data_IF_274640131630
#
_entry.id   IF_274640131630
#
_cell.length_a   1.000
_cell.length_b   1.000
_cell.length_c   1.000
_cell.angle_alpha   90.00
_cell.angle_beta   90.00
_cell.angle_gamma   90.00
#
_symmetry.space_group_name_H-M   'P 1'
#
loop_
_entity.id
_entity.type
_entity.pdbx_description
1 polymer ?
#
# COMPACT_ATOMS: atom_id res chain seq x y z
N UNK A 1 -0.14 12.19 -16.55
CA UNK A 1 -0.12 11.30 -15.20
C UNK A 1 -1.11 11.45 -14.87
N UNK A 2 -1.81 10.10 -14.14
CA UNK A 2 -3.23 10.02 -14.05
C UNK A 2 -2.95 9.28 -12.74
N UNK A 3 -4.26 9.73 -11.93
CA UNK A 3 -4.30 9.76 -10.37
C UNK A 3 -5.18 9.15 -10.21
N UNK A 4 -5.73 8.08 -8.81
CA UNK A 4 -6.95 7.88 -8.53
C UNK A 4 -7.43 9.12 -7.23
N UNK A 5 -8.38 9.73 -7.36
CA UNK A 5 -8.81 10.49 -6.35
C UNK A 5 -9.76 9.83 -5.73
N UNK A 6 -10.00 10.23 -3.78
CA UNK A 6 -11.47 10.51 -3.33
C UNK A 6 -12.13 11.77 -3.22
N UNK A 7 -13.18 11.52 -3.52
CA UNK A 7 -13.88 12.05 -3.18
C UNK A 7 -14.63 12.00 -2.15
N UNK A 8 -14.98 13.08 -1.05
CA UNK A 8 -16.15 13.12 -0.14
C UNK A 8 -16.74 13.74 0.34
N UNK A 9 -17.81 14.03 0.17
CA UNK A 9 -19.05 14.88 0.15
C UNK A 9 -18.92 15.00 1.99
N UNK A 10 -18.84 16.59 2.38
CA UNK A 10 -19.24 16.98 3.76
C UNK A 10 -19.87 17.30 4.19
N UNK A 11 -20.25 17.22 5.54
CA UNK A 11 -21.43 17.73 6.30
C UNK A 11 -22.43 19.34 6.32
N UNK A 12 -21.47 20.11 5.69
CA UNK A 12 -21.33 21.36 5.38
C UNK A 12 -21.78 21.77 3.84
N UNK A 13 -21.98 20.75 3.28
CA UNK A 13 -22.23 20.81 2.09
C UNK A 13 -21.36 21.15 1.00
N UNK A 14 -20.06 20.76 1.01
CA UNK A 14 -18.94 20.90 0.15
C UNK A 14 -18.35 19.84 0.10
N UNK A 15 -17.04 19.36 -1.04
CA UNK A 15 -16.50 18.34 -1.45
C UNK A 15 -15.25 18.63 -1.10
N UNK A 16 -14.70 17.42 -0.99
CA UNK A 16 -13.30 16.95 -0.49
C UNK A 16 -12.64 16.39 -1.66
N UNK A 17 -11.71 16.59 -2.15
CA UNK A 17 -10.88 15.88 -3.16
C UNK A 17 -9.67 15.64 -2.58
N UNK A 18 -9.03 14.26 -2.74
CA UNK A 18 -7.80 13.81 -2.21
C UNK A 18 -7.18 12.69 -3.02
N UNK A 19 -5.80 13.22 -3.49
CA UNK A 19 -4.81 12.03 -4.03
C UNK A 19 -4.35 11.12 -3.42
N UNK A 20 -4.67 9.62 -3.71
CA UNK A 20 -4.12 8.31 -3.04
C UNK A 20 -2.69 8.51 -3.12
N UNK A 21 -2.00 8.76 -4.18
CA UNK A 21 -0.84 8.74 -4.11
C UNK A 21 -0.21 9.96 -3.20
N UNK A 22 -0.55 11.14 -2.84
CA UNK A 22 -0.01 11.95 -1.72
C UNK A 22 -1.29 12.29 -1.25
N UNK A 23 -1.62 11.93 0.27
CA UNK A 23 -2.83 12.27 0.87
C UNK A 23 -2.83 13.34 1.87
N UNK A 24 -2.48 13.98 1.60
CA UNK A 24 -1.91 15.29 2.61
C UNK A 24 -2.07 16.02 1.67
N UNK A 25 -2.48 15.96 0.22
CA UNK A 25 -2.95 16.85 -0.66
C UNK A 25 -4.44 16.95 -0.64
N UNK A 26 -5.28 17.68 -0.13
CA UNK A 26 -6.34 18.15 -0.31
C UNK A 26 -7.05 19.25 -0.90
N UNK A 27 -8.05 19.16 -1.98
CA UNK A 27 -8.65 20.85 -2.32
C UNK A 27 -9.78 20.29 -1.69
N UNK A 28 -11.13 21.45 -2.00
CA UNK A 28 -12.38 21.46 -1.45
C UNK A 28 -12.63 22.46 -2.18
N UNK A 29 -14.21 22.16 -2.65
CA UNK A 29 -14.60 23.17 -3.03
C UNK A 29 -16.46 22.70 -3.09
N UNK A 30 -17.47 23.86 -3.26
CA UNK A 30 -18.93 23.41 -3.12
C UNK A 30 -19.34 22.90 -4.26
N UNK A 31 -18.86 22.25 -5.02
CA UNK A 31 -18.95 20.73 -6.02
C UNK A 31 -17.72 20.11 -6.40
N UNK A 32 -18.59 18.55 -6.47
CA UNK A 32 -16.97 17.89 -6.62
C UNK A 32 -16.33 18.13 -8.21
N UNK A 33 -16.81 18.96 -8.79
CA UNK A 33 -16.44 19.15 -10.57
C UNK A 33 -15.50 20.36 -9.77
N UNK A 34 -15.63 21.35 -8.72
CA UNK A 34 -15.03 22.45 -8.21
C UNK A 34 -13.49 21.92 -7.48
N UNK A 35 -14.14 20.81 -6.37
CA UNK A 35 -12.96 20.07 -5.44
C UNK A 35 -11.86 19.59 -6.68
N UNK A 36 -12.25 18.84 -7.87
CA UNK A 36 -11.13 18.32 -8.70
C UNK A 36 -10.18 18.88 -9.34
N UNK A 37 -10.68 20.14 -9.82
CA UNK A 37 -10.50 21.14 -10.23
C UNK A 37 -9.26 21.86 -9.65
N UNK A 38 -9.64 22.45 -8.41
CA UNK A 38 -8.84 22.58 -7.40
C UNK A 38 -7.47 21.53 -7.25
N UNK A 39 -7.76 20.63 -6.88
CA UNK A 39 -6.78 19.93 -6.68
C UNK A 39 -5.88 19.36 -7.43
N UNK A 40 -6.37 19.44 -8.91
CA UNK A 40 -5.49 19.61 -10.33
C UNK A 40 -4.95 20.75 -10.45
N UNK A 41 -5.28 21.99 -9.88
CA UNK A 41 -4.39 23.02 -9.79
C UNK A 41 -3.13 22.78 -8.92
N UNK A 42 -3.31 22.54 -7.61
CA UNK A 42 -2.72 22.13 -6.82
C UNK A 42 -1.40 21.00 -7.19
N UNK A 43 -2.02 20.26 -7.69
CA UNK A 43 -0.99 18.97 -8.14
C UNK A 43 -0.28 19.10 -9.30
N UNK A 44 -0.91 20.22 -10.51
CA UNK A 44 -0.02 20.72 -11.48
C UNK A 44 0.90 21.77 -10.58
N UNK A 45 0.79 22.60 -10.42
CA UNK A 45 1.91 23.66 -9.39
C UNK A 45 2.76 22.73 -8.54
N UNK A 46 2.54 21.49 -7.85
CA UNK A 46 3.35 20.74 -7.49
C UNK A 46 4.88 20.07 -8.40
N UNK A 47 3.74 19.47 -9.24
CA UNK A 47 4.56 18.59 -10.59
C UNK A 47 5.48 19.71 -11.40
N UNK A 48 5.32 21.16 -11.42
CA UNK A 48 6.21 21.72 -12.20
C UNK A 48 7.61 22.42 -10.84
N UNK A 49 7.41 22.34 -9.64
CA UNK A 49 8.21 22.74 -8.75
C UNK A 49 9.24 21.23 -8.07
N UNK A 50 8.64 20.13 -8.67
CA UNK A 50 9.22 19.10 -7.47
C UNK A 50 9.62 17.67 -8.38
N UNK A 51 10.39 17.23 -8.11
CA UNK A 51 10.78 15.91 -8.48
C UNK A 51 10.91 14.67 -7.54
N UNK A 52 10.74 13.51 -8.32
CA UNK A 52 10.34 12.42 -6.94
C UNK A 52 11.84 11.84 -7.47
N UNK A 53 12.85 11.56 -6.08
CA UNK A 53 14.10 11.23 -5.95
C UNK A 53 13.57 9.94 -5.20
N UNK A 54 14.89 8.93 -5.76
CA UNK A 54 14.51 7.59 -4.56
C UNK A 54 16.11 7.71 -3.40
N UNK A 55 15.34 7.05 -1.99
CA UNK A 55 16.23 7.42 -1.03
C UNK A 55 16.68 5.81 -0.83
N UNK A 56 17.35 5.18 -1.08
CA UNK A 56 18.36 4.28 -0.42
C UNK A 56 18.61 4.87 1.24
N UNK A 57 17.59 3.94 2.22
CA UNK A 57 18.28 4.00 3.59
C UNK A 57 19.09 3.00 3.87
N UNK A 58 20.46 2.86 4.84
CA UNK A 58 21.29 2.24 4.90
C UNK A 58 20.14 1.44 5.63
N UNK A 59 20.35 0.08 5.34
CA UNK A 59 19.89 -1.28 6.22
C UNK A 59 20.75 -1.42 7.57
N UNK A 60 20.28 -1.11 8.72
CA UNK A 60 20.58 -1.34 9.86
C UNK A 60 21.27 -2.85 10.15
N UNK A 61 22.62 -2.35 9.96
CA UNK A 61 23.28 -3.63 9.88
C UNK A 61 22.99 -4.67 10.62
N UNK A 62 22.28 -5.78 9.68
CA UNK A 62 21.57 -7.17 10.39
C UNK A 62 22.63 -8.33 10.81
N UNK A 63 24.16 -7.71 10.42
CA UNK A 63 25.12 -8.63 11.23
C UNK A 63 24.61 -8.85 12.79
N UNK A 64 23.65 -8.14 13.50
CA UNK A 64 23.03 -8.49 14.87
C UNK A 64 21.94 -9.80 14.71
N UNK A 65 22.38 -10.43 14.07
CA UNK A 65 21.22 -11.82 13.42
C UNK A 65 19.98 -10.97 12.52
N UNK A 66 19.53 -11.31 11.70
CA UNK A 66 18.36 -11.59 11.14
C UNK A 66 17.48 -11.75 12.08
N UNK A 67 15.92 -10.92 12.43
CA UNK A 67 15.38 -11.49 12.91
C UNK A 67 14.51 -12.78 12.82
N UNK A 68 14.71 -13.19 11.96
CA UNK A 68 14.04 -14.64 11.55
C UNK A 68 15.02 -15.60 11.31
N UNK A 69 16.03 -15.36 11.62
CA UNK A 69 17.66 -16.58 12.09
C UNK A 69 17.04 -17.54 12.62
N UNK A 70 16.50 -17.20 14.17
CA UNK A 70 15.91 -17.61 15.08
C UNK A 70 14.90 -18.86 14.87
N UNK A 71 14.32 -18.80 13.64
CA UNK A 71 13.33 -19.49 13.18
C UNK A 71 13.53 -20.37 11.89
N UNK A 72 15.06 -20.43 11.68
CA UNK A 72 15.58 -21.23 10.57
C UNK A 72 15.52 -22.94 10.67
N UNK A 73 15.13 -23.74 10.64
CA UNK A 73 15.12 -25.25 10.33
C UNK A 73 13.89 -25.41 11.88
N UNK A 74 13.39 -24.67 12.21
CA UNK A 74 12.28 -25.28 13.70
C UNK A 74 11.90 -25.89 13.42
N UNK A 75 10.88 -26.17 12.37
CA UNK A 75 10.43 -27.20 11.91
C UNK A 75 10.79 -28.65 10.98
N UNK A 76 12.36 -28.73 11.46
CA UNK A 76 13.41 -29.66 10.51
C UNK A 76 12.82 -31.22 10.81
N UNK A 77 12.31 -31.31 12.38
CA UNK A 77 12.38 -32.40 12.98
C UNK A 77 11.07 -32.59 13.33
N UNK A 78 10.11 -31.97 13.05
CA UNK A 78 8.84 -31.95 13.10
C UNK A 78 8.08 -33.19 12.44
N UNK A 79 7.72 -34.00 13.49
CA UNK A 79 7.19 -35.14 12.72
C UNK A 79 5.93 -34.90 11.92
N UNK A 80 5.51 -33.91 12.37
CA UNK A 80 3.97 -33.71 11.52
C UNK A 80 3.93 -33.08 10.43
N UNK A 81 5.06 -32.70 10.11
CA UNK A 81 5.54 -31.65 8.80
C UNK A 81 4.87 -32.12 7.53
N UNK A 82 5.26 -33.25 7.43
CA UNK A 82 4.45 -33.68 6.27
C UNK A 82 3.22 -34.04 6.29
N UNK A 83 2.31 -33.98 6.90
CA UNK A 83 0.76 -33.62 7.22
C UNK A 83 -0.04 -32.05 6.98
N UNK A 84 1.14 -31.67 7.49
CA UNK A 84 0.94 -30.15 7.76
C UNK A 84 1.22 -29.72 6.31
N UNK A 85 2.28 -30.14 5.21
CA UNK A 85 2.16 -29.83 3.84
C UNK A 85 1.10 -30.39 3.01
N UNK A 86 1.01 -31.39 3.21
CA UNK A 86 -0.28 -31.79 2.33
C UNK A 86 -1.61 -31.42 2.62
N UNK A 87 -1.83 -30.89 4.14
CA UNK A 87 -3.14 -29.83 4.51
C UNK A 87 -3.21 -28.58 3.73
N UNK A 88 -2.09 -27.95 3.51
CA UNK A 88 -1.35 -26.48 2.91
C UNK A 88 -2.27 -26.53 1.11
N UNK A 89 -1.22 -27.77 0.65
CA UNK A 89 -1.87 -28.29 -0.44
C UNK A 89 -3.28 -28.59 -1.08
N UNK A 90 -3.65 -28.97 -0.24
CA UNK A 90 -5.24 -29.34 -0.11
C UNK A 90 -6.49 -27.84 -0.28
N UNK A 91 -5.57 -26.96 1.03
CA UNK A 91 -6.70 -26.21 1.14
C UNK A 91 -6.20 -24.84 -0.27
N UNK A 92 -4.99 -24.70 -0.86
CA UNK A 92 -4.58 -24.05 -1.98
C UNK A 92 -5.36 -24.63 -3.36
N UNK A 93 -5.61 -25.70 -3.17
CA UNK A 93 -6.53 -26.21 -4.55
C UNK A 93 -8.08 -26.09 -4.48
N UNK A 94 -8.38 -26.03 -2.87
CA UNK A 94 -9.49 -26.00 -2.83
C UNK A 94 -10.37 -24.52 -3.06
N UNK A 95 -9.17 -23.42 -2.58
CA UNK A 95 -9.61 -21.78 -2.77
C UNK A 95 -8.77 -20.92 -3.52
N UNK A 96 -8.19 -21.66 -4.85
CA UNK A 96 -7.60 -20.44 -5.84
C UNK A 96 -7.67 -18.88 -5.66
N UNK A 97 -9.06 -18.28 -5.25
CA UNK A 97 -9.39 -17.14 -5.16
C UNK A 97 -8.38 -16.05 -4.32
N UNK A 98 -8.00 -16.73 -2.51
CA UNK A 98 -7.60 -16.36 -1.96
C UNK A 98 -5.93 -16.71 -1.81
N UNK A 99 -5.09 -17.06 -2.80
CA UNK A 99 -3.87 -16.70 -3.02
C UNK A 99 -3.32 -15.18 -3.18
N UNK A 100 -2.38 -15.21 -2.08
CA UNK A 100 -1.94 -13.47 -1.76
C UNK A 100 -1.27 -13.51 -3.73
N UNK A 101 -1.46 -12.32 -4.19
CA UNK A 101 -0.43 -11.92 -5.76
C UNK A 101 1.03 -11.93 -5.22
N UNK A 102 1.86 -12.71 -5.24
CA UNK A 102 2.96 -12.26 -4.76
C UNK A 102 3.64 -11.66 -5.78
#
# INVERSE_FOLDING_TARGET
>A
MTTSVLITHQPDNHYTARALVLPEIVATGATEAEAVEQLRTVLAKLQQHSRVIHVELPLADTALGHPWLRFAGMWEQDPDWEAFEAAVAEARHANPSEMPSL
#
